data_IF_379814895185
#
_entry.id   IF_379814895185
#
_cell.length_a   1.000
_cell.length_b   1.000
_cell.length_c   1.000
_cell.angle_alpha   90.00
_cell.angle_beta   90.00
_cell.angle_gamma   90.00
#
_symmetry.space_group_name_H-M   'P 1'
#
loop_
_entity.id
_entity.type
_entity.pdbx_description
1 polymer ?
#
# COMPACT_ATOMS: atom_id res chain seq x y z
N UNK A 1 2.53 9.49 23.14
CA UNK A 1 3.83 9.78 22.06
C UNK A 1 3.39 10.79 21.41
N UNK A 2 4.35 11.98 20.92
CA UNK A 2 3.78 12.90 19.73
C UNK A 2 3.99 13.01 18.40
N UNK A 3 4.56 11.80 18.29
CA UNK A 3 4.79 11.51 16.84
C UNK A 3 4.27 10.64 16.32
N UNK A 4 3.64 11.05 15.08
CA UNK A 4 3.03 10.13 13.93
C UNK A 4 3.49 8.64 13.77
N UNK A 5 2.90 7.35 13.21
CA UNK A 5 3.56 6.14 13.16
C UNK A 5 4.33 5.82 11.95
N UNK A 6 4.06 6.87 10.79
CA UNK A 6 5.33 7.11 9.63
C UNK A 6 6.53 7.87 10.05
N UNK A 7 6.79 8.66 10.67
CA UNK A 7 7.78 9.47 11.21
C UNK A 7 8.31 8.21 12.34
N UNK A 8 7.62 7.75 13.32
CA UNK A 8 8.24 6.57 14.13
C UNK A 8 8.91 5.51 13.07
N UNK A 9 8.37 5.05 12.38
CA UNK A 9 8.99 3.85 11.52
C UNK A 9 10.10 4.71 10.59
N UNK A 10 9.90 5.72 10.41
CA UNK A 10 11.03 6.31 9.14
C UNK A 10 12.47 6.35 9.93
N UNK A 11 12.44 7.17 11.44
CA UNK A 11 13.31 7.09 12.05
C UNK A 11 14.29 5.98 12.69
N UNK A 12 12.96 4.73 12.61
CA UNK A 12 13.69 3.29 13.33
C UNK A 12 13.77 2.99 11.80
N UNK A 13 14.14 3.22 11.04
CA UNK A 13 14.73 2.42 9.43
C UNK A 13 15.80 2.84 9.20
N UNK A 14 16.29 4.49 9.42
CA UNK A 14 16.95 5.36 9.31
C UNK A 14 18.22 4.86 10.47
N UNK A 15 17.43 4.61 11.73
CA UNK A 15 18.48 4.59 13.39
C UNK A 15 19.11 2.91 13.20
N UNK A 16 18.49 2.24 12.25
CA UNK A 16 18.74 0.42 12.65
C UNK A 16 18.93 0.32 10.91
N UNK A 17 19.47 1.33 10.48
CA UNK A 17 19.65 1.12 8.77
C UNK A 17 19.37 -0.64 8.15
N UNK A 18 17.69 0.03 8.14
CA UNK A 18 17.13 -1.35 7.41
C UNK A 18 16.21 -0.86 6.43
N UNK A 19 15.59 -1.99 5.51
CA UNK A 19 14.53 -1.47 4.68
C UNK A 19 12.92 -1.83 5.04
N UNK A 20 11.95 -1.04 4.46
CA UNK A 20 10.75 -0.96 5.30
C UNK A 20 9.70 -2.24 4.22
N UNK A 21 9.03 -2.96 4.62
CA UNK A 21 7.76 -3.49 3.83
C UNK A 21 6.58 -2.33 4.52
N UNK A 22 6.24 -1.97 3.22
CA UNK A 22 4.65 -1.20 3.40
C UNK A 22 3.91 -1.87 3.24
N UNK A 23 2.76 -2.32 3.70
CA UNK A 23 1.51 -2.68 3.66
C UNK A 23 0.37 -1.68 3.97
N UNK A 24 0.13 -1.35 2.22
CA UNK A 24 -0.76 -0.42 2.13
C UNK A 24 -2.01 -0.78 2.29
N UNK A 25 -2.86 -1.99 2.65
CA UNK A 25 -3.87 -1.90 3.46
C UNK A 25 -3.82 -1.92 4.59
N UNK A 26 -2.75 -1.84 5.38
CA UNK A 26 -2.75 -1.89 6.70
C UNK A 26 -2.76 0.17 7.08
N UNK A 27 -2.24 0.33 6.04
CA UNK A 27 -2.26 2.18 6.62
C UNK A 27 -3.51 2.48 6.04
N UNK A 28 -4.37 1.97 5.20
CA UNK A 28 -5.97 2.14 4.91
C UNK A 28 -6.57 1.99 6.22
N UNK A 29 -6.74 0.89 6.64
CA UNK A 29 -7.47 0.30 7.45
C UNK A 29 -6.96 0.98 8.99
N UNK A 30 -5.57 1.70 9.33
CA UNK A 30 -5.65 1.92 10.48
C UNK A 30 -5.66 3.84 10.14
N UNK A 31 -5.93 4.40 8.99
CA UNK A 31 -6.57 5.84 8.81
C UNK A 31 -7.97 5.69 8.98
N UNK A 32 -8.73 4.84 8.63
CA UNK A 32 -9.73 4.53 9.03
C UNK A 32 -10.24 3.93 10.32
N UNK A 33 -9.65 3.61 11.16
CA UNK A 33 -9.80 3.18 12.54
C UNK A 33 -9.40 4.44 13.19
N UNK A 34 -8.99 5.07 13.33
CA UNK A 34 -8.18 6.24 13.89
C UNK A 34 -8.29 7.47 13.24
N UNK A 35 -9.16 7.87 12.15
CA UNK A 35 -9.27 9.33 11.65
C UNK A 35 -8.41 10.28 11.61
N UNK A 36 -7.37 9.52 10.90
CA UNK A 36 -6.47 10.16 9.85
C UNK A 36 -6.47 10.10 8.17
N UNK A 37 -5.59 11.23 7.33
CA UNK A 37 -6.01 11.24 5.95
C UNK A 37 -4.52 9.90 5.56
N UNK A 38 -5.19 8.75 4.93
CA UNK A 38 -4.61 7.86 4.57
C UNK A 38 -2.95 8.46 3.15
N UNK A 39 -3.88 9.14 2.35
CA UNK A 39 -3.00 9.89 1.29
C UNK A 39 -2.18 10.53 1.83
N UNK A 40 -2.21 11.58 3.09
CA UNK A 40 -1.09 12.30 4.06
C UNK A 40 0.15 11.38 4.15
N UNK A 41 -0.16 10.61 4.37
CA UNK A 41 0.18 9.06 5.60
C UNK A 41 1.50 8.52 3.73
N UNK A 42 0.70 8.30 3.15
CA UNK A 42 1.13 7.89 1.95
C UNK A 42 2.63 8.68 1.32
N UNK A 43 2.18 9.87 1.57
CA UNK A 43 2.79 11.49 1.44
C UNK A 43 3.98 11.30 2.04
N UNK A 44 4.10 11.09 3.30
CA UNK A 44 4.80 11.16 4.09
C UNK A 44 5.83 9.90 3.99
N UNK A 45 5.36 8.55 3.41
CA UNK A 45 6.21 7.48 3.23
C UNK A 45 8.16 7.54 3.11
N UNK A 46 8.90 7.35 3.80
CA UNK A 46 10.31 7.18 2.94
C UNK A 46 10.40 6.52 2.32
N UNK A 47 10.05 6.44 0.98
CA UNK A 47 10.65 5.52 -0.28
C UNK A 47 11.34 5.24 -0.36
N UNK A 48 12.43 6.02 -0.15
CA UNK A 48 13.82 4.98 -0.52
C UNK A 48 14.07 3.91 0.31
N UNK A 49 13.59 4.07 1.14
CA UNK A 49 13.10 2.83 2.05
C UNK A 49 12.61 1.53 2.00
N UNK A 50 11.71 1.82 0.99
CA UNK A 50 10.45 0.94 0.78
C UNK A 50 11.11 -0.06 0.11
N UNK A 51 11.13 -1.13 0.47
CA UNK A 51 11.95 -2.37 -0.41
C UNK A 51 10.70 -3.33 -0.96
N UNK A 52 9.59 -3.56 -0.27
CA UNK A 52 8.10 -4.49 -0.57
C UNK A 52 7.10 -3.85 -0.35
N UNK A 53 6.08 -4.06 -1.21
CA UNK A 53 4.65 -3.76 -0.71
C UNK A 53 4.06 -5.09 -0.85
N UNK A 54 3.04 -4.91 0.50
CA UNK A 54 1.97 -5.79 0.41
C UNK A 54 0.59 -4.98 -0.14
N UNK A 55 -0.45 -5.91 -0.34
CA UNK A 55 -2.32 -5.28 -1.01
C UNK A 55 -2.14 -6.38 -0.31
N UNK A 56 -4.00 -6.14 0.61
CA UNK A 56 -4.92 -7.29 0.63
C UNK A 56 -6.29 -6.32 0.80
N UNK A 57 -7.41 -7.91 1.04
CA UNK A 57 -8.48 -6.93 1.13
C UNK A 57 -8.44 -6.77 2.69
N UNK A 58 -9.56 -6.33 3.00
CA UNK A 58 -10.01 -6.87 4.65
C UNK A 58 -11.80 -6.38 4.92
N UNK A 59 -12.02 -6.82 6.20
CA UNK A 59 -13.42 -6.63 6.16
C UNK A 59 -13.86 -5.41 7.48
N UNK A 60 -14.80 -4.76 6.62
CA UNK A 60 -15.43 -3.44 7.15
C UNK A 60 -16.46 -4.18 7.87
N UNK A 61 -16.59 -3.35 9.36
CA UNK A 61 -17.46 -3.82 10.38
C UNK A 61 -18.74 -2.77 10.09
N UNK A 62 -18.68 -1.77 9.54
CA UNK A 62 -19.67 -0.53 9.56
C UNK A 62 -18.59 0.19 10.40
N UNK A 63 -18.47 -0.01 11.86
CA UNK A 63 -18.08 0.69 12.52
C UNK A 63 -16.45 0.84 12.69
N UNK A 64 -15.50 0.53 12.58
CA UNK A 64 -14.23 -0.08 12.18
C UNK A 64 -14.03 -1.27 10.61
N UNK A 65 -12.60 -1.37 10.40
CA UNK A 65 -11.95 -1.84 9.56
C UNK A 65 -11.13 -3.09 10.19
N UNK A 66 -11.19 -4.49 9.87
CA UNK A 66 -10.49 -5.46 10.51
C UNK A 66 -9.39 -6.02 9.39
N UNK A 67 -8.43 -5.32 9.95
CA UNK A 67 -7.17 -5.83 8.98
C UNK A 67 -6.84 -7.58 8.69
N UNK A 68 -8.25 -8.40 7.78
CA UNK A 68 -7.86 -9.70 7.52
C UNK A 68 -7.64 -10.38 6.55
N UNK A 69 -7.19 -9.63 5.69
CA UNK A 69 -5.86 -10.21 4.26
C UNK A 69 -6.92 -11.34 3.71
N UNK A 70 -8.54 -11.61 3.69
CA UNK A 70 -9.58 -12.58 3.32
C UNK A 70 -10.11 -12.06 2.39
N UNK A 71 -10.24 -11.19 1.46
CA UNK A 71 -10.90 -10.76 0.61
C UNK A 71 -10.11 -9.87 -0.55
N UNK A 72 -10.95 -9.84 -1.63
CA UNK A 72 -10.36 -9.18 -2.76
C UNK A 72 -9.61 -7.69 -2.31
N UNK A 73 -8.46 -7.11 -2.33
CA UNK A 73 -8.45 -5.90 -2.28
C UNK A 73 -9.06 -4.63 -2.92
N UNK A 74 -9.47 -3.79 -2.21
CA UNK A 74 -10.65 -2.51 -2.86
C UNK A 74 -9.88 -1.62 -3.55
N UNK A 75 -10.80 -1.05 -4.05
CA UNK A 75 -10.35 0.07 -5.34
C UNK A 75 -9.61 1.38 -4.44
N UNK A 76 -9.71 1.91 -3.22
CA UNK A 76 -9.09 3.12 -2.53
C UNK A 76 -7.67 2.26 -2.00
N UNK A 77 -7.26 0.90 -1.66
CA UNK A 77 -6.16 0.55 -1.46
C UNK A 77 -5.45 0.69 -2.82
N UNK A 78 -6.11 0.43 -3.89
CA UNK A 78 -5.28 0.44 -5.06
C UNK A 78 -4.78 1.81 -5.70
N UNK A 79 -5.88 2.54 -5.58
CA UNK A 79 -5.71 4.27 -5.57
C UNK A 79 -4.32 4.52 -4.94
N UNK A 80 -4.46 3.82 -3.28
CA UNK A 80 -3.04 4.50 -2.83
C UNK A 80 -1.87 3.65 -3.24
N UNK A 81 -1.55 2.48 -3.67
CA UNK A 81 -0.97 1.65 -4.35
C UNK A 81 -0.27 2.19 -5.40
N UNK A 82 -1.21 2.86 -6.44
CA UNK A 82 -0.47 3.59 -7.31
C UNK A 82 0.22 4.59 -7.39
N UNK A 83 -0.48 5.79 -6.32
CA UNK A 83 0.04 6.81 -6.15
C UNK A 83 1.66 6.83 -5.19
N UNK A 84 1.78 5.54 -4.18
CA UNK A 84 2.98 5.22 -3.73
C UNK A 84 3.97 5.21 -5.42
N UNK A 85 3.58 4.43 -6.25
CA UNK A 85 4.59 3.80 -7.08
C UNK A 85 4.84 4.48 -7.65
N UNK A 86 4.15 5.79 -8.28
CA UNK A 86 4.42 7.18 -9.00
C UNK A 86 5.50 8.05 -8.48
N UNK A 87 5.71 7.32 -6.72
CA UNK A 87 7.10 8.46 -6.13
C UNK A 87 7.75 7.48 -6.34
N UNK A 88 8.11 6.42 -6.47
CA UNK A 88 9.54 5.48 -6.03
C UNK A 88 9.84 4.54 -7.39
N UNK A 89 8.75 4.01 -8.24
CA UNK A 89 8.91 3.04 -9.30
C UNK A 89 8.69 2.11 -8.85
N UNK A 90 8.73 0.76 -9.47
CA UNK A 90 8.45 -0.40 -9.48
C UNK A 90 9.04 -1.25 -8.63
N UNK A 91 8.43 -1.08 -7.14
CA UNK A 91 9.01 -2.43 -6.15
C UNK A 91 8.03 -3.38 -6.45
N UNK A 92 8.43 -4.69 -5.98
CA UNK A 92 8.01 -5.61 -6.01
C UNK A 92 7.02 -5.53 -4.90
N UNK A 93 5.98 -6.50 -5.27
CA UNK A 93 4.66 -6.47 -4.49
C UNK A 93 3.93 -7.93 -4.33
N UNK A 94 3.66 -8.01 -2.95
CA UNK A 94 2.74 -9.41 -2.82
C UNK A 94 1.31 -8.61 -2.98
N UNK A 95 0.32 -9.58 -3.67
CA UNK A 95 -0.89 -9.78 -3.04
C UNK A 95 -1.04 -10.40 -1.92
N UNK A 96 -1.94 -10.13 -0.59
CA UNK A 96 -1.60 -11.08 0.33
C UNK A 96 -2.73 -11.62 1.05
N UNK A 97 -2.77 -12.59 1.21
CA UNK A 97 -3.97 -13.53 1.52
C UNK A 97 -3.96 -14.49 2.49
N UNK A 98 -4.46 -14.44 3.65
CA UNK A 98 -3.82 -15.11 5.07
C UNK A 98 -5.06 -16.08 5.10
N UNK A 99 -6.46 -15.42 5.27
CA UNK A 99 -7.50 -16.53 5.43
C UNK A 99 -8.33 -16.67 4.48
N UNK A 100 -9.22 -17.81 4.17
CA UNK A 100 -10.10 -17.80 3.59
C UNK A 100 -9.77 -17.96 2.28
N UNK A 101 -8.54 -18.45 1.97
CA UNK A 101 -8.00 -18.18 0.30
C UNK A 101 -8.61 -19.00 -0.38
N UNK A 102 -8.76 -17.84 -1.58
CA UNK A 102 -9.74 -18.52 -2.78
C UNK A 102 -9.17 -19.54 -3.30
N UNK A 103 -9.81 -19.66 -4.78
CA UNK A 103 -9.23 -20.58 -5.87
C UNK A 103 -8.41 -19.67 -6.62
N UNK A 104 -6.62 -20.52 -7.03
CA UNK A 104 -5.71 -19.42 -7.72
C UNK A 104 -6.40 -18.77 -9.02
N UNK A 105 -7.11 -19.02 -9.94
CA UNK A 105 -7.82 -18.05 -10.58
C UNK A 105 -7.99 -16.55 -10.16
N UNK A 106 -8.85 -16.98 -9.08
CA UNK A 106 -9.27 -15.51 -8.14
C UNK A 106 -7.87 -14.49 -7.67
N UNK A 107 -7.03 -15.64 -6.92
CA UNK A 107 -5.32 -15.23 -6.38
C UNK A 107 -4.80 -14.25 -7.62
N UNK A 108 -4.81 -15.17 -8.95
CA UNK A 108 -4.05 -14.78 -9.82
C UNK A 108 -4.71 -13.56 -10.40
N UNK A 109 -5.72 -13.39 -10.30
CA UNK A 109 -6.62 -11.88 -11.15
C UNK A 109 -6.18 -10.61 -10.22
N UNK A 110 -5.77 -11.07 -8.78
CA UNK A 110 -5.46 -9.86 -7.91
C UNK A 110 -4.12 -9.37 -8.42
N UNK A 111 -3.59 -10.32 -8.70
CA UNK A 111 -1.99 -10.10 -8.88
C UNK A 111 -1.58 -9.71 -10.38
N UNK A 112 -2.79 -10.12 -10.96
CA UNK A 112 -2.79 -8.96 -12.63
C UNK A 112 -3.23 -7.50 -12.43
N UNK A 113 -3.90 -7.51 -11.37
CA UNK A 113 -4.72 -6.06 -10.80
C UNK A 113 -3.23 -5.36 -10.49
N UNK A 114 -2.51 -5.99 -9.74
CA UNK A 114 -1.59 -5.44 -8.67
C UNK A 114 -0.82 -5.17 -10.05
N UNK A 115 -0.53 -5.58 -11.18
CA UNK A 115 0.51 -5.20 -12.19
C UNK A 115 -0.08 -4.12 -13.23
N UNK A 116 -1.04 -4.37 -13.70
CA UNK A 116 -1.69 -2.99 -13.91
C UNK A 116 -1.88 -1.63 -13.18
N UNK A 117 -2.33 -1.78 -11.71
CA UNK A 117 -2.03 -0.55 -11.34
C UNK A 117 -1.19 0.04 -11.33
N UNK A 118 0.28 -0.76 -11.21
CA UNK A 118 1.77 -0.67 -11.39
C UNK A 118 2.07 0.16 -12.83
N UNK A 119 1.52 -0.58 -13.94
CA UNK A 119 2.23 -0.07 -15.30
C UNK A 119 1.57 1.55 -15.59
N UNK A 120 0.04 1.55 -14.69
CA UNK A 120 -0.74 2.91 -14.41
C UNK A 120 0.32 4.03 -14.08
N UNK A 121 0.68 3.83 -13.25
CA UNK A 121 1.65 4.64 -12.31
C UNK A 121 2.94 5.08 -12.91
N UNK A 122 3.33 4.14 -13.92
CA UNK A 122 4.71 4.55 -14.68
C UNK A 122 4.35 4.97 -15.69
N UNK A 123 3.09 4.90 -16.49
CA UNK A 123 2.43 5.74 -17.34
C UNK A 123 2.40 6.93 -17.37
N UNK A 124 2.01 7.16 -15.86
CA UNK A 124 0.93 8.97 -15.21
C UNK A 124 2.50 9.17 -15.22
N UNK A 125 4.16 8.77 -14.31
CA UNK A 125 5.12 9.57 -14.84
C UNK A 125 5.74 10.04 -15.90
N UNK A 126 5.70 8.81 -16.94
CA UNK A 126 5.78 9.15 -18.08
C UNK A 126 5.71 10.18 -18.52
N UNK A 127 4.01 10.38 -18.46
CA UNK A 127 3.60 11.38 -19.14
C UNK A 127 3.72 12.70 -18.29
N UNK A 128 3.90 12.73 -17.28
CA UNK A 128 4.37 14.24 -16.16
C UNK A 128 5.77 14.73 -17.04
N UNK A 129 6.79 13.77 -17.22
CA UNK A 129 7.97 14.09 -17.63
C UNK A 129 7.87 14.37 -18.98
N UNK A 130 7.33 13.81 -19.65
CA UNK A 130 7.09 14.79 -21.06
C UNK A 130 6.75 15.98 -21.45
N UNK A 131 5.74 16.58 -20.58
CA UNK A 131 5.04 17.50 -20.14
C UNK A 131 5.17 18.44 -19.93
N UNK A 132 6.44 18.27 -18.85
CA UNK A 132 7.42 19.60 -18.43
C UNK A 132 8.71 19.66 -19.40
#
# INVERSE_FOLDING_TARGET
>A
SQMSEIEYLSRLAEEADCGLLLDVNNVFVSANNHGFCPDDYIEQVPVERVLYHHVAGHTDKGTHIVDTHSDHVVDKVWDMYTRLHERHGGRSTMVEWDADIPDFETVHNEVLKAQHYRDLAEARVKERVNAG
#
